data_IF_816342905985
#
_entry.id   IF_816342905985
#
_cell.length_a   1.000
_cell.length_b   1.000
_cell.length_c   1.000
_cell.angle_alpha   90.00
_cell.angle_beta   90.00
_cell.angle_gamma   90.00
#
_symmetry.space_group_name_H-M   'P 1'
#
loop_
_entity.id
_entity.type
_entity.pdbx_description
1 polymer ?
#
# COMPACT_ATOMS: atom_id res chain seq x y z
N UNK A 1 12.74 -29.46 -15.44
CA UNK A 1 11.14 -29.58 -14.65
C UNK A 1 11.39 -29.77 -13.81
N UNK A 2 12.00 -30.85 -13.34
CA UNK A 2 11.91 -31.45 -11.61
C UNK A 2 12.13 -30.02 -10.84
N UNK A 3 13.61 -29.48 -10.85
CA UNK A 3 13.92 -28.16 -10.11
C UNK A 3 12.89 -27.07 -9.72
N UNK A 4 11.83 -26.82 -10.73
CA UNK A 4 11.04 -25.70 -10.94
C UNK A 4 9.72 -26.22 -9.68
N UNK A 5 9.49 -27.52 -9.87
CA UNK A 5 8.46 -28.17 -9.33
C UNK A 5 8.98 -28.17 -7.50
N UNK A 6 10.18 -28.75 -7.54
CA UNK A 6 10.54 -28.72 -6.38
C UNK A 6 10.61 -27.36 -5.53
N UNK A 7 10.56 -26.24 -6.07
CA UNK A 7 10.78 -25.23 -5.67
C UNK A 7 9.29 -24.81 -5.36
N UNK A 8 8.80 -24.76 -5.92
CA UNK A 8 7.59 -24.37 -5.41
C UNK A 8 6.58 -25.48 -4.44
N UNK A 9 6.83 -26.50 -4.63
CA UNK A 9 6.23 -27.06 -3.82
C UNK A 9 6.77 -27.14 -2.60
N UNK A 10 8.19 -26.69 -2.37
CA UNK A 10 8.82 -25.90 -0.96
C UNK A 10 8.16 -24.89 -0.67
N UNK A 11 7.84 -23.49 -1.33
CA UNK A 11 7.13 -22.22 -0.89
C UNK A 11 5.77 -22.92 -0.55
N UNK A 12 4.87 -23.84 -1.01
CA UNK A 12 3.83 -24.17 -0.75
C UNK A 12 3.41 -24.69 0.59
N UNK A 13 4.68 -25.51 0.67
CA UNK A 13 4.78 -25.86 2.18
C UNK A 13 5.46 -24.94 3.43
N UNK A 14 6.39 -24.47 2.59
CA UNK A 14 6.23 -23.38 3.94
C UNK A 14 5.40 -22.12 4.16
N UNK A 15 4.31 -21.43 2.85
CA UNK A 15 3.23 -21.12 2.96
C UNK A 15 2.07 -21.86 3.84
N UNK A 16 1.93 -23.00 3.71
CA UNK A 16 0.69 -24.15 4.54
C UNK A 16 1.15 -23.51 5.80
N UNK A 17 2.74 -23.69 6.40
CA UNK A 17 3.17 -23.68 7.84
C UNK A 17 2.93 -22.37 8.43
N UNK A 18 2.73 -21.46 7.36
CA UNK A 18 2.76 -19.78 8.01
C UNK A 18 1.38 -20.00 8.22
N UNK A 19 0.20 -20.38 7.38
CA UNK A 19 -1.06 -20.66 7.47
C UNK A 19 -1.78 -20.89 8.78
N UNK A 20 -1.28 -21.11 9.62
CA UNK A 20 -1.41 -21.55 11.00
C UNK A 20 -1.08 -20.94 11.76
N UNK A 21 -0.81 -19.37 11.52
CA UNK A 21 -0.65 -17.85 12.68
C UNK A 21 -1.32 -16.62 11.29
N UNK A 22 -2.65 -16.50 11.08
CA UNK A 22 -2.66 -15.34 10.31
C UNK A 22 -2.68 -14.07 11.49
N UNK A 23 -2.68 -14.02 12.75
CA UNK A 23 -2.45 -13.13 13.39
C UNK A 23 -1.21 -12.68 13.03
N UNK A 24 0.03 -13.80 12.78
CA UNK A 24 1.39 -13.44 12.65
C UNK A 24 1.74 -12.60 11.06
N UNK A 25 1.14 -13.39 10.00
CA UNK A 25 1.01 -12.63 9.14
C UNK A 25 0.69 -11.31 8.50
N UNK A 26 -0.73 -11.32 9.14
CA UNK A 26 -0.88 -9.64 9.56
C UNK A 26 0.08 -9.00 10.23
N UNK A 27 0.34 -9.49 11.12
CA UNK A 27 1.76 -8.57 12.28
C UNK A 27 2.30 -8.04 11.02
N UNK A 28 3.19 -8.92 10.64
CA UNK A 28 4.50 -8.87 10.02
C UNK A 28 3.84 -7.60 8.53
N UNK A 29 2.72 -7.99 7.76
CA UNK A 29 2.33 -6.90 6.90
C UNK A 29 2.37 -5.86 7.28
N UNK A 30 1.77 -5.64 8.58
CA UNK A 30 1.79 -3.98 9.33
C UNK A 30 3.32 -3.36 9.78
N UNK A 31 3.60 -4.71 9.91
CA UNK A 31 5.63 -3.95 10.51
C UNK A 31 6.35 -3.64 8.78
N UNK A 32 6.13 -4.57 8.51
CA UNK A 32 6.77 -4.01 6.92
C UNK A 32 5.94 -2.75 6.31
N UNK A 33 4.67 -2.78 6.01
CA UNK A 33 4.31 -1.49 5.81
C UNK A 33 4.78 -0.29 6.39
N UNK A 34 5.13 -0.15 7.99
CA UNK A 34 5.36 0.25 8.63
C UNK A 34 6.43 0.97 8.41
N UNK A 35 7.73 -0.13 8.75
CA UNK A 35 9.01 -0.10 8.03
C UNK A 35 9.07 0.83 6.18
N UNK A 36 7.69 0.62 5.48
CA UNK A 36 7.99 1.99 4.05
C UNK A 36 8.25 3.36 4.59
N UNK A 37 7.63 3.76 5.50
CA UNK A 37 7.69 5.00 6.15
C UNK A 37 9.60 5.41 6.36
N UNK A 38 9.98 4.80 7.14
CA UNK A 38 11.61 4.56 7.72
C UNK A 38 12.34 4.87 6.11
N UNK A 39 12.00 3.67 5.12
CA UNK A 39 12.86 3.58 4.23
C UNK A 39 12.65 4.87 3.13
N UNK A 40 10.91 5.07 3.20
CA UNK A 40 10.82 6.43 1.66
C UNK A 40 11.64 7.92 2.81
N UNK A 41 12.04 7.68 4.10
CA UNK A 41 12.88 8.80 4.73
C UNK A 41 14.57 8.38 3.97
N UNK A 42 14.89 7.00 4.27
CA UNK A 42 16.06 6.90 4.03
C UNK A 42 16.55 7.22 2.39
N UNK A 43 15.49 7.37 1.53
CA UNK A 43 15.59 7.05 0.10
C UNK A 43 15.33 8.43 -0.55
N UNK A 44 15.01 9.68 0.76
CA UNK A 44 15.21 10.78 0.45
C UNK A 44 17.05 11.61 -0.38
N UNK A 45 17.04 12.12 -1.54
CA UNK A 45 18.41 12.67 -2.15
C UNK A 45 18.80 11.42 -2.43
N UNK A 46 18.52 10.37 -2.38
CA UNK A 46 19.13 9.12 -2.51
C UNK A 46 18.51 8.65 -4.22
N UNK A 47 17.33 8.76 -4.25
CA UNK A 47 16.48 8.60 -5.42
C UNK A 47 15.28 9.58 -5.81
N UNK A 48 14.89 9.99 -6.96
CA UNK A 48 13.54 10.89 -6.59
C UNK A 48 12.27 9.73 -6.73
N UNK A 49 11.27 10.50 -6.11
CA UNK A 49 9.64 10.35 -5.39
C UNK A 49 9.38 9.02 -6.39
N UNK A 50 9.12 9.87 -7.84
CA UNK A 50 8.72 8.91 -8.99
C UNK A 50 8.85 8.06 -9.90
N UNK A 51 10.58 7.81 -9.48
CA UNK A 51 11.31 7.18 -10.11
C UNK A 51 11.19 5.85 -8.99
N UNK A 52 11.36 5.91 -7.65
CA UNK A 52 11.20 4.65 -6.57
C UNK A 52 9.97 4.21 -6.94
N UNK A 53 8.96 4.84 -7.11
CA UNK A 53 7.60 4.39 -7.20
C UNK A 53 7.27 3.47 -8.51
N UNK A 54 7.78 3.93 -10.00
CA UNK A 54 8.08 3.06 -10.92
C UNK A 54 9.17 1.85 -10.87
N UNK A 55 9.89 2.08 -10.45
CA UNK A 55 11.28 0.76 -10.04
C UNK A 55 10.58 0.10 -9.33
N UNK A 56 10.00 0.13 -7.85
CA UNK A 56 9.73 -0.71 -6.86
C UNK A 56 8.25 -1.43 -7.99
N UNK A 57 7.54 -0.90 -8.53
CA UNK A 57 6.54 -1.31 -8.99
C UNK A 57 6.78 -2.16 -10.58
N UNK A 58 8.16 -1.84 -10.89
CA UNK A 58 8.44 -2.72 -11.89
C UNK A 58 8.90 -4.37 -11.86
N UNK A 59 9.85 -4.11 -10.25
CA UNK A 59 10.43 -4.96 -9.78
C UNK A 59 9.09 -5.93 -8.83
N UNK A 60 8.28 -5.95 -8.43
CA UNK A 60 7.44 -6.41 -8.01
C UNK A 60 5.93 -7.54 -8.98
N UNK A 61 5.91 -6.15 -10.19
CA UNK A 61 5.13 -7.06 -11.30
C UNK A 61 6.14 -7.85 -12.20
N UNK A 62 7.44 -7.70 -12.11
CA UNK A 62 8.16 -8.46 -12.98
C UNK A 62 7.97 -10.30 -12.45
N UNK A 63 8.48 -10.17 -10.82
CA UNK A 63 8.38 -11.36 -10.08
C UNK A 63 6.74 -12.10 -10.05
N UNK A 64 5.53 -10.88 -10.03
CA UNK A 64 4.63 -11.82 -9.90
C UNK A 64 4.10 -12.30 -10.96
N UNK A 65 4.53 -11.40 -12.30
CA UNK A 65 4.17 -11.77 -13.73
C UNK A 65 4.57 -13.15 -14.04
N UNK A 66 6.34 -13.23 -13.78
CA UNK A 66 6.51 -15.17 -14.05
C UNK A 66 5.60 -15.59 -13.36
N UNK A 67 5.20 -15.65 -12.21
CA UNK A 67 4.44 -16.61 -11.18
C UNK A 67 3.32 -16.82 -11.48
N UNK A 68 2.56 -15.44 -12.23
CA UNK A 68 0.69 -15.46 -12.22
C UNK A 68 0.40 -15.14 -13.35
N UNK A 69 1.02 -15.12 -14.04
CA UNK A 69 0.89 -14.33 -15.67
C UNK A 69 -0.04 -15.28 -16.10
N UNK A 70 0.53 -16.51 -16.33
CA UNK A 70 -0.75 -17.57 -16.89
C UNK A 70 -2.05 -17.42 -16.30
N UNK A 71 -2.27 -17.50 -14.68
CA UNK A 71 -3.38 -17.19 -14.51
C UNK A 71 -4.36 -16.00 -14.57
N UNK A 72 -3.72 -15.00 -14.77
CA UNK A 72 -4.02 -13.58 -15.11
C UNK A 72 -4.65 -14.34 -16.39
N UNK A 73 -4.34 -14.41 -17.61
CA UNK A 73 -4.52 -14.36 -18.74
C UNK A 73 -5.58 -15.64 -18.73
N UNK A 74 -5.91 -16.13 -17.81
CA UNK A 74 -7.23 -17.41 -17.95
C UNK A 74 -8.43 -16.66 -17.39
N UNK A 75 -8.03 -15.96 -16.52
CA UNK A 75 -9.18 -15.00 -16.05
C UNK A 75 -9.03 -13.50 -16.96
N UNK A 76 -8.93 -13.93 -18.35
CA UNK A 76 -9.18 -12.67 -18.99
C UNK A 76 -10.91 -11.98 -19.62
N UNK A 77 -11.50 -13.22 -19.83
CA UNK A 77 -13.06 -13.03 -19.46
C UNK A 77 -13.41 -11.96 -18.39
N UNK A 78 -12.98 -11.98 -17.96
CA UNK A 78 -13.64 -11.37 -16.36
C UNK A 78 -12.71 -9.90 -16.47
N UNK A 79 -11.41 -10.23 -16.84
CA UNK A 79 -10.74 -8.59 -16.62
C UNK A 79 -11.30 -7.66 -17.64
N UNK A 80 -11.07 -8.48 -18.78
CA UNK A 80 -11.83 -7.52 -20.41
C UNK A 80 -13.12 -6.42 -19.99
N UNK A 81 -14.37 -6.86 -19.42
CA UNK A 81 -15.44 -6.06 -18.90
C UNK A 81 -15.37 -4.80 -17.84
N UNK A 82 -13.83 -4.97 -17.00
CA UNK A 82 -13.77 -4.44 -16.06
C UNK A 82 -12.66 -3.97 -15.97
N UNK A 83 -12.05 -3.72 -17.47
CA UNK A 83 -10.79 -3.16 -17.55
C UNK A 83 -10.37 -1.90 -16.96
N UNK A 84 -11.44 -1.45 -17.44
CA UNK A 84 -11.17 0.49 -17.10
C UNK A 84 -11.58 0.83 -15.49
N UNK A 85 -12.20 -0.06 -14.33
CA UNK A 85 -11.98 -0.32 -13.10
C UNK A 85 -10.72 -0.47 -12.97
N UNK A 86 -10.17 -1.60 -13.43
CA UNK A 86 -9.14 -2.08 -12.83
C UNK A 86 -7.82 -0.80 -12.85
N UNK A 87 -7.69 -0.97 -14.05
CA UNK A 87 -7.17 0.60 -14.49
C UNK A 87 -6.83 1.52 -13.31
N UNK A 88 -8.21 1.82 -12.89
CA UNK A 88 -8.53 3.04 -12.28
C UNK A 88 -8.16 2.61 -10.81
N UNK A 89 -8.80 1.21 -10.22
CA UNK A 89 -8.08 0.99 -8.96
C UNK A 89 -6.24 0.68 -8.89
N UNK A 90 -5.46 0.36 -10.49
CA UNK A 90 -4.36 0.73 -10.08
C UNK A 90 -3.73 1.63 -9.92
N UNK A 91 -4.11 2.56 -10.67
CA UNK A 91 -3.83 4.22 -10.70
C UNK A 91 -4.04 4.80 -9.38
N UNK A 92 -5.26 4.70 -8.66
CA UNK A 92 -5.73 5.27 -7.43
C UNK A 92 -4.87 4.61 -6.23
N UNK A 93 -4.80 3.09 -6.20
CA UNK A 93 -4.00 2.62 -4.90
C UNK A 93 -2.95 2.03 -5.10
N UNK A 94 -1.86 2.07 -6.36
CA UNK A 94 -0.78 1.93 -6.43
C UNK A 94 0.07 2.71 -6.79
N UNK A 95 -0.10 3.39 -8.18
CA UNK A 95 0.65 4.23 -8.63
C UNK A 95 0.67 5.93 -7.95
N UNK A 96 -0.78 6.41 -8.41
CA UNK A 96 -0.88 7.73 -7.88
C UNK A 96 -0.87 7.87 -5.87
N UNK A 97 -1.26 6.64 -5.34
CA UNK A 97 -1.26 6.51 -3.68
C UNK A 97 0.52 6.90 -3.24
N UNK A 98 1.46 5.94 -3.95
CA UNK A 98 2.94 5.97 -3.82
C UNK A 98 3.80 6.77 -4.65
N UNK A 99 3.19 7.62 -5.47
CA UNK A 99 3.87 8.44 -6.10
C UNK A 99 3.32 9.65 -5.15
N UNK A 100 2.74 10.17 -4.60
CA UNK A 100 2.06 11.38 -3.91
C UNK A 100 2.69 11.05 -2.44
N UNK A 101 2.85 9.85 -1.92
CA UNK A 101 3.41 9.61 -0.53
C UNK A 101 4.65 9.50 -0.47
N UNK A 102 5.56 9.19 -1.85
CA UNK A 102 6.75 9.81 -1.73
C UNK A 102 7.12 10.99 -1.60
N UNK A 103 6.17 12.00 -2.67
CA UNK A 103 6.55 12.87 -3.26
C UNK A 103 6.49 14.05 -1.82
N UNK A 104 5.50 13.91 -0.72
CA UNK A 104 5.33 14.28 0.43
C UNK A 104 6.11 13.59 1.76
N UNK A 105 6.26 12.76 1.38
CA UNK A 105 7.88 12.31 2.39
C UNK A 105 8.79 13.29 2.43
N UNK A 106 8.98 13.84 1.12
CA UNK A 106 10.21 15.14 0.97
C UNK A 106 9.75 16.34 2.23
N UNK A 107 8.34 16.50 1.64
CA UNK A 107 8.20 17.99 2.50
C UNK A 107 7.38 17.84 3.63
N UNK A 108 7.15 17.15 4.39
CA UNK A 108 6.76 16.81 5.71
C UNK A 108 7.27 15.82 6.89
N UNK A 109 7.09 15.80 7.65
CA UNK A 109 7.57 14.53 8.97
C UNK A 109 6.59 13.35 8.71
N UNK A 110 7.79 12.54 9.03
CA UNK A 110 7.08 11.26 9.26
C UNK A 110 5.30 10.67 10.41
N UNK A 111 5.43 11.89 11.18
CA UNK A 111 4.41 12.29 12.68
C UNK A 111 3.25 12.88 11.88
N UNK A 112 2.94 13.66 10.71
CA UNK A 112 2.36 13.91 9.61
C UNK A 112 1.70 13.05 8.79
N UNK A 113 2.49 12.24 8.19
CA UNK A 113 2.15 11.15 7.54
C UNK A 113 1.38 10.50 8.19
N UNK A 114 1.90 9.80 9.08
CA UNK A 114 1.48 9.07 10.50
C UNK A 114 -0.39 9.40 10.86
N UNK A 115 -0.37 10.32 10.83
CA UNK A 115 -1.59 11.72 11.47
C UNK A 115 -2.70 11.21 10.15
N UNK A 116 -2.38 11.60 9.24
CA UNK A 116 -3.16 11.51 8.06
C UNK A 116 -3.44 10.15 7.63
N UNK A 117 -2.28 9.38 7.81
CA UNK A 117 -2.83 7.55 7.50
C UNK A 117 -4.10 7.43 8.57
N UNK A 118 -3.74 7.60 9.48
CA UNK A 118 -4.28 7.29 10.87
C UNK A 118 -5.82 8.17 10.58
N UNK A 119 -6.10 8.69 9.72
CA UNK A 119 -7.18 9.35 9.03
C UNK A 119 -8.25 8.52 7.83
N UNK A 120 -7.31 7.92 7.38
CA UNK A 120 -7.85 7.37 6.20
C UNK A 120 -9.32 6.79 6.36
N UNK A 121 -9.46 5.67 7.41
CA UNK A 121 -10.52 5.11 7.66
C UNK A 121 -12.31 6.09 7.27
N UNK A 122 -11.71 7.49 7.83
CA UNK A 122 -12.81 8.62 7.63
C UNK A 122 -13.25 8.83 6.45
N UNK A 123 -12.05 8.73 5.35
CA UNK A 123 -12.23 9.41 4.16
C UNK A 123 -13.11 7.69 3.36
N UNK A 124 -12.71 6.36 3.59
CA UNK A 124 -13.48 5.53 2.74
C UNK A 124 -14.83 5.11 3.81
N UNK A 125 -15.08 5.96 4.55
CA UNK A 125 -16.10 5.42 5.23
C UNK A 125 -17.17 6.62 4.42
N UNK A 126 -16.53 7.93 4.01
CA UNK A 126 -17.23 9.21 3.49
C UNK A 126 -17.53 8.79 2.20
N UNK A 127 -16.35 8.18 1.34
CA UNK A 127 -16.77 7.28 0.09
C UNK A 127 -17.53 6.21 -0.18
N UNK A 128 -17.65 5.51 0.88
CA UNK A 128 -18.32 3.92 0.72
C UNK A 128 -20.10 5.12 0.66
N UNK A 129 -20.16 5.70 1.77
CA UNK A 129 -21.70 6.23 1.72
C UNK A 129 -21.84 7.04 0.65
N UNK A 130 -20.76 7.76 -0.02
CA UNK A 130 -21.16 8.58 -1.54
C UNK A 130 -21.44 7.63 -2.52
N UNK A 131 -20.76 6.63 -3.05
CA UNK A 131 -20.62 5.72 -3.81
C UNK A 131 -21.72 4.58 -3.67
N UNK A 132 -21.98 3.89 -2.31
CA UNK A 132 -22.61 3.14 -2.23
C UNK A 132 -24.00 3.24 -1.33
N UNK A 133 -24.42 4.65 -0.54
CA UNK A 133 -24.74 4.73 0.46
C UNK A 133 -24.62 3.37 1.72
N UNK A 134 -23.85 3.08 1.58
CA UNK A 134 -23.25 2.16 2.91
C UNK A 134 -22.85 3.45 4.19
N UNK A 135 -24.33 2.68 5.02
CA UNK A 135 -23.86 3.96 6.31
C UNK A 135 -23.02 3.04 7.43
N UNK A 136 -22.05 3.87 8.02
CA UNK A 136 -21.69 3.08 9.22
C UNK A 136 -22.55 3.04 10.04
N UNK A 137 -22.09 2.01 11.20
CA UNK A 137 -22.74 1.55 12.39
C UNK A 137 -21.78 2.41 13.28
N UNK A 138 -22.47 2.48 14.42
CA UNK A 138 -22.43 2.83 15.62
C UNK A 138 -20.97 2.53 15.96
N UNK A 139 -20.78 1.14 15.88
CA UNK A 139 -19.42 0.56 16.50
C UNK A 139 -18.19 0.89 15.72
N UNK A 140 -18.21 1.01 14.46
CA UNK A 140 -17.57 1.33 13.27
C UNK A 140 -17.29 2.66 13.10
N UNK A 141 -18.16 3.63 13.30
CA UNK A 141 -17.63 5.00 13.96
C UNK A 141 -16.84 5.21 14.85
N UNK A 142 -17.61 4.44 16.05
CA UNK A 142 -16.48 4.22 17.24
C UNK A 142 -15.06 3.83 17.39
N UNK A 143 -15.07 2.80 16.42
CA UNK A 143 -13.69 1.95 15.67
C UNK A 143 -12.66 3.10 15.60
N UNK A 144 -13.32 3.78 14.08
CA UNK A 144 -12.80 5.10 13.05
C UNK A 144 -12.13 6.10 14.31
N UNK A 145 -12.92 6.65 15.41
CA UNK A 145 -12.65 7.53 16.40
C UNK A 145 -11.83 7.32 17.31
N UNK A 146 -11.83 6.16 17.66
CA UNK A 146 -10.63 5.48 19.06
C UNK A 146 -9.28 5.08 17.95
N UNK A 147 -9.26 4.62 17.07
CA UNK A 147 -8.12 4.66 16.08
C UNK A 147 -7.30 5.76 15.71
N UNK A 148 -8.08 6.80 15.61
CA UNK A 148 -8.19 8.04 15.13
C UNK A 148 -7.11 8.55 16.16
N UNK A 149 -7.92 8.85 17.45
CA UNK A 149 -7.06 9.28 18.45
C UNK A 149 -6.01 8.51 19.24
N UNK A 150 -5.92 6.85 18.66
CA UNK A 150 -4.94 6.16 19.09
C UNK A 150 -3.38 6.91 18.40
N UNK A 151 -3.73 7.29 17.07
CA UNK A 151 -2.96 7.31 16.19
C UNK A 151 -2.16 8.86 16.37
N UNK A 152 -2.92 9.62 16.72
CA UNK A 152 -2.78 10.70 17.87
C UNK A 152 -1.71 10.67 18.52
N UNK A 153 -2.21 10.08 19.44
CA UNK A 153 -1.40 9.85 20.91
C UNK A 153 0.11 9.07 20.66
N UNK A 154 -0.34 7.93 19.97
CA UNK A 154 1.20 7.55 19.53
C UNK A 154 1.98 8.22 18.69
N UNK A 155 1.62 9.22 17.42
CA UNK A 155 2.55 10.12 16.90
C UNK A 155 2.98 11.46 17.34
N UNK A 156 2.16 11.60 18.76
CA UNK A 156 2.75 12.71 19.54
C UNK A 156 3.75 12.18 20.32
N UNK A 157 3.87 10.91 21.13
CA UNK A 157 5.05 10.35 21.88
C UNK A 157 3.79 10.73 23.15
N UNK A 158 2.63 10.47 23.37
CA UNK A 158 1.76 10.65 24.53
C UNK A 158 1.09 11.96 24.71
N UNK A 159 1.42 12.95 24.11
CA UNK A 159 1.03 14.25 24.11
C UNK A 159 0.12 14.83 22.81
N UNK A 160 -1.11 14.02 23.30
CA UNK A 160 -1.88 14.46 21.59
C UNK A 160 -2.18 15.96 21.60
N UNK A 161 -2.60 16.50 22.57
CA UNK A 161 -2.58 18.25 22.43
C UNK A 161 -1.41 18.94 21.54
N UNK A 162 -0.38 18.22 21.37
CA UNK A 162 0.75 18.75 20.74
C UNK A 162 0.15 18.89 19.33
N UNK A 163 -0.59 17.82 18.80
CA UNK A 163 -0.93 18.04 17.51
C UNK A 163 -1.63 19.02 17.19
N UNK A 164 -1.87 20.18 18.02
CA UNK A 164 -2.49 21.88 17.90
C UNK A 164 -1.37 22.91 17.50
N UNK A 165 0.12 21.99 17.90
CA UNK A 165 1.10 22.86 17.19
C UNK A 165 1.67 21.96 16.39
N UNK A 166 1.13 21.16 15.48
CA UNK A 166 1.60 20.88 14.33
C UNK A 166 1.28 21.97 13.33
N UNK A 167 2.47 22.20 12.97
CA UNK A 167 2.56 23.28 11.45
C UNK A 167 1.69 22.24 10.00
N UNK A 168 0.48 23.04 9.50
CA UNK A 168 0.46 22.23 8.58
C UNK A 168 1.14 22.92 7.19
N UNK A 169 1.70 21.89 6.43
CA UNK A 169 2.52 22.12 4.80
C UNK A 169 2.26 21.25 4.08
N UNK A 170 2.87 22.45 2.88
CA UNK A 170 2.64 21.78 1.46
C UNK A 170 2.41 20.09 1.00
N UNK A 171 3.70 19.43 1.87
CA UNK A 171 3.44 17.79 1.94
C UNK A 171 2.39 17.49 2.72
N UNK A 172 1.70 17.79 3.41
CA UNK A 172 0.47 17.43 4.43
C UNK A 172 -0.39 17.30 3.34
N UNK A 173 -0.29 18.64 2.49
CA UNK A 173 -1.63 18.84 1.72
C UNK A 173 -1.82 17.44 0.05
N UNK A 174 -0.04 17.09 0.07
CA UNK A 174 -0.38 16.10 -1.27
C UNK A 174 -0.50 14.54 -0.58
N UNK A 175 -0.20 14.68 0.45
CA UNK A 175 -0.71 13.29 1.65
C UNK A 175 -1.88 12.89 1.41
N UNK A 176 -2.40 14.03 2.13
CA UNK A 176 -3.83 14.23 1.97
C UNK A 176 -4.70 13.84 0.80
N UNK A 177 -4.38 14.06 -0.45
CA UNK A 177 -4.49 13.73 -1.51
C UNK A 177 -4.29 12.18 -2.01
N UNK A 178 -2.90 11.60 -1.36
CA UNK A 178 -2.55 10.25 -1.31
C UNK A 178 -3.77 9.24 -0.26
N UNK A 179 -4.35 9.95 0.87
CA UNK A 179 -5.64 9.22 1.46
C UNK A 179 -6.30 9.26 0.61
N UNK A 180 -6.88 10.56 0.12
CA UNK A 180 -8.09 10.34 -0.78
C UNK A 180 -8.30 9.28 -2.02
N UNK A 181 -6.95 9.50 -2.36
CA UNK A 181 -6.92 8.47 -4.03
C UNK A 181 -6.81 6.74 -3.28
N UNK A 182 -6.35 6.61 -2.03
CA UNK A 182 -6.33 5.37 -1.29
C UNK A 182 -7.96 4.71 -1.04
N UNK A 183 -8.58 5.49 -0.46
CA UNK A 183 -10.36 5.55 -0.11
C UNK A 183 -10.10 5.60 -1.26
N UNK A 184 -10.57 5.89 -2.49
CA UNK A 184 -11.19 5.84 -3.81
C UNK A 184 -11.00 4.29 -4.22
N UNK A 185 -9.67 4.12 -4.50
CA UNK A 185 -9.18 2.65 -4.68
C UNK A 185 -10.02 1.68 -3.58
N UNK A 186 -9.63 2.10 -2.34
CA UNK A 186 -10.51 1.21 -1.36
C UNK A 186 -11.83 0.94 -1.50
N UNK A 187 -12.78 2.03 -1.66
CA UNK A 187 -14.19 1.71 -2.37
C UNK A 187 -14.89 1.04 -3.44
N UNK A 188 -13.49 1.29 -4.56
CA UNK A 188 -13.86 1.02 -5.63
C UNK A 188 -13.72 -0.92 -5.37
N UNK A 189 -12.78 -0.83 -5.07
CA UNK A 189 -12.63 -2.54 -4.94
C UNK A 189 -13.11 -3.75 -4.43
N UNK A 190 -14.84 -2.61 -3.92
CA UNK A 190 -15.41 -3.92 -3.39
C UNK A 190 -16.31 -4.21 -5.39
N UNK A 191 -16.13 -3.41 -6.57
CA UNK A 191 -16.96 -3.44 -7.67
C UNK A 191 -15.74 -4.56 -8.61
N UNK A 192 -14.78 -4.86 -7.91
CA UNK A 192 -13.52 -5.42 -8.51
C UNK A 192 -14.43 -6.95 -8.76
N UNK A 193 -13.91 -7.36 -10.29
CA UNK A 193 -13.93 -8.80 -10.86
C UNK A 193 -13.73 -9.77 -9.66
N UNK A 194 -15.04 -11.16 -10.00
CA UNK A 194 -14.33 -12.28 -9.04
C UNK A 194 -13.03 -13.17 -9.99
N UNK A 195 -12.07 -13.25 -8.77
CA UNK A 195 -10.96 -13.76 -9.51
C UNK A 195 -9.95 -13.61 -7.98
N UNK A 196 -9.56 -14.89 -8.18
CA UNK A 196 -7.94 -14.78 -6.99
C UNK A 196 -6.99 -13.80 -6.71
N UNK A 197 -7.37 -13.47 -5.35
CA UNK A 197 -6.55 -11.85 -4.77
C UNK A 197 -5.11 -11.64 -5.51
N UNK A 198 -3.81 -12.99 -5.28
CA UNK A 198 -3.03 -12.65 -5.39
C UNK A 198 -2.77 -12.61 -7.23
N UNK A 199 -3.12 -13.50 -7.98
CA UNK A 199 -3.93 -13.04 -9.23
C UNK A 199 -3.94 -11.60 -9.90
N UNK A 200 -5.19 -11.08 -9.23
CA UNK A 200 -5.31 -9.88 -9.30
C UNK A 200 -4.66 -8.67 -8.78
N UNK A 201 -3.90 -9.06 -7.31
CA UNK A 201 -2.57 -8.18 -7.43
C UNK A 201 -1.44 -7.81 -8.33
N UNK A 202 -1.43 -9.18 -8.96
CA UNK A 202 -0.17 -9.49 -9.62
C UNK A 202 -0.88 -8.40 -11.20
N UNK A 203 -2.25 -8.28 -11.42
CA UNK A 203 -2.22 -7.19 -12.44
C UNK A 203 -2.30 -5.74 -12.24
N UNK A 204 -2.57 -5.47 -11.35
CA UNK A 204 -2.68 -4.23 -10.76
C UNK A 204 -1.32 -3.97 -10.54
N UNK A 205 -0.44 -4.73 -9.96
CA UNK A 205 0.94 -4.25 -10.02
C UNK A 205 1.88 -3.92 -11.31
N UNK A 206 1.30 -5.10 -12.81
CA UNK A 206 1.65 -4.56 -13.90
C UNK A 206 1.03 -3.27 -14.53
N UNK A 207 -0.16 -3.16 -14.33
CA UNK A 207 -0.55 -1.89 -14.50
C UNK A 207 -0.16 -0.53 -13.90
N UNK A 208 0.38 -0.76 -12.40
CA UNK A 208 0.80 0.39 -11.73
C UNK A 208 2.75 0.48 -12.11
N UNK A 209 2.98 -0.48 -12.55
CA UNK A 209 4.60 -0.58 -13.24
C UNK A 209 4.34 0.83 -14.97
N UNK A 210 3.57 -0.01 -15.52
CA UNK A 210 3.21 0.74 -16.79
C UNK A 210 2.85 2.00 -16.38
N UNK A 211 1.75 2.30 -15.08
CA UNK A 211 1.01 3.81 -15.21
C UNK A 211 2.30 4.37 -14.84
N UNK A 212 3.33 4.19 -14.10
CA UNK A 212 4.09 4.53 -13.10
C UNK A 212 5.37 5.51 -14.07
N UNK A 213 5.41 4.57 -15.41
CA UNK A 213 6.74 5.09 -16.92
C UNK A 213 6.82 6.64 -17.03
N UNK A 214 5.11 7.22 -17.29
CA UNK A 214 5.24 8.27 -17.40
C UNK A 214 5.71 9.43 -16.76
N UNK A 215 5.46 9.35 -15.27
CA UNK A 215 5.99 9.92 -13.95
C UNK A 215 7.13 9.90 -13.79
N UNK A 216 8.22 8.97 -14.26
CA UNK A 216 9.21 9.48 -14.60
C UNK A 216 10.09 10.17 -15.66
N UNK A 217 9.46 10.11 -16.68
CA UNK A 217 9.35 10.98 -17.88
C UNK A 217 9.02 12.86 -17.60
N UNK A 218 8.12 12.54 -16.59
CA UNK A 218 7.76 13.88 -15.86
C UNK A 218 8.99 14.37 -15.07
N UNK A 219 9.80 13.46 -14.25
CA UNK A 219 10.52 13.76 -13.74
C UNK A 219 11.83 14.34 -14.17
N UNK A 220 12.32 13.91 -15.70
CA UNK A 220 13.25 13.93 -16.39
C UNK A 220 12.67 15.69 -16.97
N UNK A 221 12.11 15.77 -17.23
CA UNK A 221 11.01 17.15 -18.40
C UNK A 221 11.16 18.27 -16.82
N UNK A 222 10.81 17.78 -15.55
CA UNK A 222 11.17 18.86 -14.90
C UNK A 222 12.32 19.36 -14.29
N UNK A 223 13.34 18.55 -14.58
CA UNK A 223 14.75 18.52 -13.91
C UNK A 223 14.74 18.46 -12.94
N UNK A 224 13.76 17.17 -12.05
CA UNK A 224 13.86 16.78 -11.03
C UNK A 224 14.27 15.36 -10.60
N UNK A 225 14.90 14.63 -11.47
CA UNK A 225 15.49 13.49 -11.75
C UNK A 225 16.48 13.26 -11.32
N UNK A 226 16.89 12.46 -10.56
CA UNK A 226 18.23 11.65 -9.57
C UNK A 226 18.19 10.23 -10.32
N UNK A 227 19.22 9.86 -10.78
CA UNK A 227 19.44 9.05 -10.41
C UNK A 227 19.91 8.26 -9.40
N UNK A 228 19.16 6.68 -9.32
CA UNK A 228 19.81 6.06 -7.84
C UNK A 228 20.80 6.25 -7.70
N UNK A 229 21.58 5.96 -6.35
CA UNK A 229 22.34 5.94 -5.63
C UNK A 229 22.66 4.34 -5.41
N UNK A 230 23.72 3.30 -4.83
CA UNK A 230 23.32 2.17 -4.56
C UNK A 230 22.82 2.52 -3.13
N UNK A 231 22.77 3.45 -2.28
CA UNK A 231 21.68 3.31 -1.62
C UNK A 231 20.03 3.24 -1.83
N UNK A 232 20.16 4.25 -2.43
CA UNK A 232 18.39 4.68 -3.59
C UNK A 232 18.20 3.26 -4.13
N UNK A 233 19.41 2.45 -4.90
CA UNK A 233 18.75 0.92 -4.64
C UNK A 233 18.20 0.18 -4.19
N UNK A 234 19.74 0.38 -3.00
CA UNK A 234 18.98 -1.06 -1.55
C UNK A 234 17.76 -0.75 -1.11
N UNK A 235 17.38 0.81 -0.95
CA UNK A 235 16.08 0.80 -0.60
C UNK A 235 15.22 0.64 -1.15
N UNK A 236 15.36 1.02 -2.98
CA UNK A 236 13.94 0.26 -3.24
C UNK A 236 14.04 -0.79 -3.16
N UNK A 237 15.02 -1.72 -3.39
CA UNK A 237 14.86 -3.30 -3.55
C UNK A 237 13.76 -4.24 -2.26
N UNK A 238 14.33 -2.98 -0.64
CA UNK A 238 13.75 -3.48 0.20
C UNK A 238 12.61 -2.85 0.47
N UNK A 239 12.05 -1.54 -0.34
CA UNK A 239 10.74 -1.66 -0.55
C UNK A 239 9.91 -2.43 -1.20
N UNK A 240 10.82 -2.86 -2.24
CA UNK A 240 9.81 -3.62 -3.50
C UNK A 240 9.75 -5.13 -2.46
N UNK A 241 10.37 -5.82 -1.97
CA UNK A 241 10.66 -7.06 -1.27
C UNK A 241 9.29 -7.18 -0.57
N UNK A 242 9.83 -5.79 0.54
CA UNK A 242 9.11 -6.20 2.08
C UNK A 242 7.34 -5.40 2.08
N UNK A 243 7.58 -4.27 2.13
CA UNK A 243 6.14 -3.24 2.24
C UNK A 243 5.37 -3.67 0.63
N UNK A 244 5.70 -4.12 -0.44
CA UNK A 244 5.10 -4.08 -1.67
C UNK A 244 4.67 -5.46 -1.90
N UNK A 245 5.78 -6.39 -1.75
CA UNK A 245 5.27 -7.71 -2.60
C UNK A 245 4.97 -8.46 -1.02
N UNK A 246 5.91 -8.49 -0.45
CA UNK A 246 5.33 -9.73 1.26
C UNK A 246 4.31 -9.20 2.07
N UNK A 247 4.17 -7.77 2.05
CA UNK A 247 2.78 -7.46 2.85
C UNK A 247 1.53 -7.76 2.45
N UNK A 248 1.51 -7.72 0.95
CA UNK A 248 0.48 -7.68 0.16
C UNK A 248 0.25 -9.36 0.22
N UNK A 249 1.25 -10.46 -0.36
CA UNK A 249 1.13 -11.40 -0.07
C UNK A 249 0.38 -12.06 1.24
N UNK A 250 1.08 -11.66 2.14
CA UNK A 250 0.90 -11.65 4.04
C UNK A 250 -0.88 -11.31 3.87
N UNK A 251 -0.86 -10.27 3.76
CA UNK A 251 -2.33 -9.52 4.49
C UNK A 251 -3.44 -10.00 3.55
N UNK A 252 -3.17 -10.54 2.18
CA UNK A 252 -4.36 -11.06 1.33
C UNK A 252 -4.33 -12.54 1.85
N UNK A 253 -3.54 -13.01 2.34
CA UNK A 253 -3.11 -14.18 2.49
C UNK A 253 -4.25 -14.36 4.35
N UNK A 254 -4.19 -13.21 5.17
CA UNK A 254 -4.43 -13.06 6.07
C UNK A 254 -6.48 -12.50 6.11
N UNK A 255 -6.45 -11.97 5.04
CA UNK A 255 -8.04 -12.03 4.31
C UNK A 255 -8.56 -13.50 4.38
N UNK A 256 -8.08 -14.09 3.60
CA UNK A 256 -8.62 -15.14 3.49
C UNK A 256 -8.59 -16.20 4.51
N UNK A 257 -7.99 -16.40 5.51
CA UNK A 257 -8.22 -16.78 6.51
C UNK A 257 -9.24 -16.69 7.29
N UNK A 258 -9.01 -15.37 7.64
CA UNK A 258 -9.70 -15.03 9.21
C UNK A 258 -11.13 -13.74 8.35
N UNK A 259 -11.15 -13.49 7.17
CA UNK A 259 -12.25 -13.10 6.76
C UNK A 259 -11.44 -11.40 6.70
N UNK A 260 -11.96 -10.25 5.42
CA UNK A 260 -11.75 -9.03 5.71
C UNK A 260 -11.57 -8.21 6.97
N UNK A 261 -13.04 -8.05 7.77
CA UNK A 261 -13.53 -7.31 8.61
C UNK A 261 -12.64 -7.55 10.13
N UNK A 262 -11.69 -8.56 10.23
CA UNK A 262 -10.75 -9.19 10.97
C UNK A 262 -9.40 -8.85 10.89
N UNK A 263 -8.91 -9.28 9.97
CA UNK A 263 -7.72 -8.82 9.06
C UNK A 263 -7.44 -7.34 9.07
N UNK A 264 -8.39 -6.19 8.23
CA UNK A 264 -8.35 -5.10 8.59
C UNK A 264 -7.45 -4.11 9.91
N UNK A 265 -8.20 -5.00 11.23
CA UNK A 265 -7.71 -4.81 12.32
C UNK A 265 -6.68 -4.37 12.54
N UNK A 266 -5.40 -5.26 11.88
CA UNK A 266 -3.84 -5.65 11.64
C UNK A 266 -3.44 -4.31 11.50
N UNK A 267 -4.34 -3.75 10.38
CA UNK A 267 -3.40 -2.38 9.50
C UNK A 267 -3.52 -0.75 10.56
N UNK A 268 -4.14 -1.12 11.90
CA UNK A 268 -3.86 0.10 12.59
C UNK A 268 -2.56 -0.09 13.80
N UNK A 269 -1.84 -1.09 13.19
CA UNK A 269 -0.47 -1.76 13.70
C UNK A 269 0.27 -0.78 13.67
N UNK A 270 0.51 -0.61 12.03
CA UNK A 270 1.24 0.50 10.91
C UNK A 270 1.42 1.46 11.63
N UNK A 271 0.86 2.47 12.31
CA UNK A 271 1.41 3.79 12.89
C UNK A 271 1.93 3.24 14.66
N UNK A 272 1.48 2.41 15.09
CA UNK A 272 2.16 2.22 16.14
C UNK A 272 3.81 1.43 16.04
N UNK A 273 3.98 0.52 15.05
CA UNK A 273 4.76 0.26 14.75
C UNK A 273 6.10 0.93 14.13
N UNK A 274 5.37 1.89 12.82
CA UNK A 274 6.15 2.85 12.54
C UNK A 274 6.57 4.04 13.81
N UNK A 275 5.73 4.77 15.01
CA UNK A 275 6.44 4.87 16.09
C UNK A 275 7.54 4.20 17.00
N UNK A 276 7.89 3.45 16.42
CA UNK A 276 9.08 2.14 17.13
C UNK A 276 10.25 2.38 16.43
N UNK A 277 10.16 2.37 15.10
CA UNK A 277 11.03 2.16 14.24
C UNK A 277 11.72 3.68 13.86
#
# INVERSE_FOLDING_TARGET
MNEHVQMIGAIERSVQRLNRWPSLLLGLAALFWAGNTVAARLAIDEISPLTLTALRWVMVAAVLWLVYGREVRRHWPQIRPALALIVLLALFGMTGFNALYYVAAHDTSAINIAILQGAMPIFVLAGAYLAHGSRAGLVQQLGVFITALGVAVVATRGAPLSILEVEFNRGDLVMLAACVLYALYTVALRDRPDMPAVPFFALLALIAAITSLPLVAFEVMAGTFRLPTAQGLAVTVWIAVFPSFLSQIFYLRGVDLIGPGRAGVFVNLVPVFAAVL
#
